data_IF_986621824452
#
_entry.id   IF_986621824452
#
_cell.length_a   1.000
_cell.length_b   1.000
_cell.length_c   1.000
_cell.angle_alpha   90.00
_cell.angle_beta   90.00
_cell.angle_gamma   90.00
#
_symmetry.space_group_name_H-M   'P 1'
#
loop_
_entity.id
_entity.type
_entity.pdbx_description
1 polymer ?
#
# COMPACT_ATOMS: atom_id res chain seq x y z
N UNK A 1 68.26 -31.22 6.51
CA UNK A 1 68.05 -30.44 7.75
C UNK A 1 66.68 -29.73 7.45
N UNK A 2 65.60 -30.29 8.15
CA UNK A 2 64.55 -29.95 8.67
C UNK A 2 64.29 -28.28 9.46
N UNK A 3 63.69 -27.44 9.18
CA UNK A 3 63.08 -27.10 9.72
C UNK A 3 61.29 -26.87 8.45
N UNK A 4 60.30 -27.04 9.44
CA UNK A 4 59.18 -27.05 10.64
C UNK A 4 58.03 -26.45 10.40
N UNK A 5 57.00 -26.61 9.87
CA UNK A 5 55.99 -26.35 9.63
C UNK A 5 55.02 -25.71 11.12
N UNK A 6 54.70 -24.25 11.26
CA UNK A 6 53.65 -24.34 12.37
C UNK A 6 52.34 -23.85 12.00
N UNK A 7 51.43 -24.78 12.79
CA UNK A 7 50.26 -25.22 12.29
C UNK A 7 48.75 -23.79 12.53
N UNK A 8 48.12 -23.67 11.95
CA UNK A 8 46.87 -23.16 12.08
C UNK A 8 46.47 -23.63 13.76
N UNK A 9 45.81 -22.30 14.06
CA UNK A 9 45.80 -22.23 15.45
C UNK A 9 44.17 -22.16 15.55
N UNK A 10 43.49 -22.81 15.64
CA UNK A 10 41.74 -22.76 16.02
C UNK A 10 41.45 -21.41 17.55
N UNK A 11 40.65 -20.27 16.66
CA UNK A 11 40.21 -19.72 18.01
C UNK A 11 39.62 -20.45 18.87
N UNK A 12 39.65 -19.68 20.50
CA UNK A 12 38.81 -20.73 20.90
C UNK A 12 37.59 -20.41 20.65
N UNK A 13 36.22 -21.64 21.34
CA UNK A 13 35.17 -20.84 21.23
C UNK A 13 34.82 -20.58 22.79
N UNK A 14 34.33 -19.71 22.23
CA UNK A 14 33.65 -18.74 23.63
C UNK A 14 32.75 -19.95 24.66
N UNK A 15 33.03 -20.73 25.07
CA UNK A 15 31.90 -21.20 25.95
C UNK A 15 30.57 -20.42 26.52
N UNK A 16 29.73 -21.34 26.67
CA UNK A 16 28.13 -20.53 27.35
C UNK A 16 28.89 -20.61 29.03
N UNK A 17 28.17 -19.34 29.90
CA UNK A 17 28.15 -19.35 31.02
C UNK A 17 27.78 -20.26 31.75
N UNK A 18 28.44 -21.28 32.61
CA UNK A 18 27.93 -22.50 33.57
C UNK A 18 27.03 -21.77 34.63
N UNK A 19 25.82 -22.53 34.37
CA UNK A 19 25.03 -22.07 35.78
C UNK A 19 24.73 -22.50 36.68
N UNK A 20 24.76 -21.11 37.59
CA UNK A 20 25.33 -20.88 38.60
C UNK A 20 24.23 -21.88 39.50
N UNK A 21 24.10 -22.15 41.05
CA UNK A 21 23.39 -22.89 41.08
C UNK A 21 21.82 -22.57 41.59
N UNK A 22 21.38 -23.76 40.73
CA UNK A 22 19.43 -23.55 40.91
C UNK A 22 19.09 -23.41 42.32
N UNK A 23 18.55 -21.99 42.50
CA UNK A 23 18.07 -22.16 43.85
C UNK A 23 16.20 -22.42 43.74
N UNK A 24 15.95 -23.79 43.99
CA UNK A 24 14.88 -24.67 44.56
C UNK A 24 13.80 -23.44 44.43
N UNK A 25 12.54 -23.30 43.83
CA UNK A 25 11.48 -22.74 43.75
C UNK A 25 11.09 -22.75 45.16
N UNK A 26 10.58 -22.31 46.06
CA UNK A 26 9.44 -22.44 47.05
C UNK A 26 8.36 -22.42 46.05
N UNK A 27 7.62 -23.40 46.35
CA UNK A 27 6.23 -24.07 46.71
C UNK A 27 5.68 -23.43 47.16
N UNK A 28 4.73 -22.11 46.57
CA UNK A 28 3.59 -20.63 45.98
C UNK A 28 3.76 -20.09 44.91
N UNK A 29 3.33 -20.89 43.86
CA UNK A 29 3.29 -19.91 42.75
C UNK A 29 1.14 -19.69 42.86
N UNK A 30 1.26 -18.66 43.98
CA UNK A 30 -0.05 -18.13 44.27
C UNK A 30 -0.14 -16.96 42.45
N UNK A 31 -0.32 -17.43 41.77
CA UNK A 31 -0.73 -17.19 40.15
C UNK A 31 -0.22 -16.03 40.24
N UNK A 32 1.66 -15.64 39.97
CA UNK A 32 1.86 -14.00 39.59
C UNK A 32 1.94 -13.77 38.10
N UNK A 33 0.83 -12.87 37.83
CA UNK A 33 0.88 -12.60 36.35
C UNK A 33 2.30 -11.22 35.63
N UNK A 34 3.12 -12.17 34.86
CA UNK A 34 4.09 -10.72 34.09
C UNK A 34 3.00 -9.73 33.22
N UNK A 35 3.41 -8.66 33.02
CA UNK A 35 2.80 -7.89 31.72
C UNK A 35 4.06 -7.58 30.96
N UNK A 36 3.98 -7.74 29.75
CA UNK A 36 5.17 -6.71 29.09
C UNK A 36 4.25 -5.55 28.46
N UNK A 37 5.37 -4.16 28.79
CA UNK A 37 4.85 -3.07 28.05
C UNK A 37 5.37 -2.41 27.19
N UNK A 38 5.19 -2.04 26.23
CA UNK A 38 5.97 -1.28 25.00
C UNK A 38 6.46 -0.01 25.88
N UNK A 39 8.06 0.09 25.74
CA UNK A 39 8.68 1.04 25.92
C UNK A 39 8.44 2.82 25.58
N UNK A 40 7.74 2.65 24.31
CA UNK A 40 6.69 3.93 24.13
C UNK A 40 4.98 3.91 24.12
N UNK A 41 4.43 5.02 24.35
CA UNK A 41 3.18 5.40 23.82
C UNK A 41 2.81 5.07 22.60
N UNK A 42 1.55 4.12 22.37
CA UNK A 42 0.80 4.26 21.37
C UNK A 42 1.02 5.79 20.43
N UNK A 43 0.67 6.64 21.25
CA UNK A 43 0.57 8.10 20.49
C UNK A 43 1.90 8.95 20.91
N UNK A 44 2.71 8.31 20.28
CA UNK A 44 4.44 8.39 19.79
C UNK A 44 4.24 8.11 18.41
N UNK A 45 3.29 7.64 18.28
CA UNK A 45 3.51 7.33 16.48
C UNK A 45 2.24 8.14 15.88
N UNK A 46 1.45 9.33 16.66
CA UNK A 46 0.36 9.93 15.95
C UNK A 46 0.94 11.09 14.98
N UNK A 47 2.01 11.78 15.01
CA UNK A 47 2.42 12.57 14.56
C UNK A 47 3.46 12.06 13.87
N UNK A 48 3.43 10.35 13.52
CA UNK A 48 4.29 9.96 12.43
C UNK A 48 3.44 9.52 11.20
N UNK A 49 2.09 9.61 11.14
CA UNK A 49 1.05 9.25 10.60
C UNK A 49 0.76 10.19 9.08
N UNK A 50 0.23 9.84 7.42
CA UNK A 50 -0.09 10.43 6.74
C UNK A 50 -1.55 10.16 6.48
N UNK A 51 -2.25 11.02 7.25
CA UNK A 51 -3.68 10.43 7.32
C UNK A 51 -4.38 11.22 6.59
N UNK A 52 -3.87 12.50 5.65
CA UNK A 52 -4.27 12.75 4.08
C UNK A 52 -4.04 11.68 3.03
N UNK A 53 -2.55 11.23 2.96
CA UNK A 53 -2.45 10.34 1.65
C UNK A 53 -3.25 8.93 1.93
N UNK A 54 -3.27 8.46 3.50
CA UNK A 54 -3.99 7.37 3.65
C UNK A 54 -5.26 7.41 3.61
N UNK A 55 -6.09 8.75 3.37
CA UNK A 55 -7.54 8.94 3.19
C UNK A 55 -7.69 8.99 1.17
N UNK A 56 -7.08 9.12 0.66
CA UNK A 56 -6.54 9.21 -0.79
C UNK A 56 -6.37 7.54 -0.91
N UNK A 57 -5.63 7.11 -0.62
CA UNK A 57 -4.82 5.66 -1.17
C UNK A 57 -6.38 5.18 -0.66
N UNK A 58 -7.19 5.26 0.27
CA UNK A 58 -8.52 4.26 0.37
C UNK A 58 -9.92 4.57 -0.68
N UNK A 59 -9.58 5.94 -0.49
CA UNK A 59 -10.76 6.59 -1.58
C UNK A 59 -10.84 6.07 -2.75
N UNK A 60 -9.34 6.12 -3.62
CA UNK A 60 -8.61 5.39 -4.76
C UNK A 60 -8.70 3.87 -4.84
N UNK A 61 -8.32 3.63 -3.86
CA UNK A 61 -8.76 1.52 -4.36
C UNK A 61 -10.75 1.57 -4.07
N UNK A 62 -11.29 2.47 -3.27
CA UNK A 62 -12.86 1.83 -3.64
C UNK A 62 -13.51 2.51 -5.03
N UNK A 63 -12.83 3.21 -5.55
CA UNK A 63 -13.32 4.11 -7.01
C UNK A 63 -12.64 2.84 -8.00
N UNK A 64 -11.14 2.33 -7.38
CA UNK A 64 -11.22 0.95 -8.66
C UNK A 64 -11.86 0.09 -8.48
N UNK A 65 -12.18 -0.21 -7.48
CA UNK A 65 -13.40 -1.88 -7.32
C UNK A 65 -14.82 -1.01 -8.12
N UNK A 66 -15.03 0.02 -8.35
CA UNK A 66 -16.69 0.70 -8.93
C UNK A 66 -16.34 0.42 -10.03
N UNK A 67 -15.36 0.99 -10.23
CA UNK A 67 -15.41 1.25 -11.98
C UNK A 67 -14.85 -0.64 -12.61
N UNK A 68 -13.97 -1.34 -11.83
CA UNK A 68 -14.04 -2.56 -12.15
C UNK A 68 -15.88 -3.11 -13.13
N UNK A 69 -16.65 -3.01 -11.38
CA UNK A 69 -17.58 -3.56 -11.74
C UNK A 69 -18.68 -2.78 -12.51
N UNK A 70 -18.40 -1.34 -12.60
CA UNK A 70 -19.05 -0.62 -13.97
C UNK A 70 -18.06 -1.03 -15.24
N UNK A 71 -17.35 -1.25 -15.64
CA UNK A 71 -16.70 -1.87 -16.83
C UNK A 71 -17.45 -3.19 -17.62
N UNK A 72 -17.32 -3.70 -16.13
CA UNK A 72 -18.10 -5.13 -16.79
C UNK A 72 -19.71 -5.15 -16.89
N UNK A 73 -20.11 -4.66 -16.58
CA UNK A 73 -21.53 -4.37 -16.42
C UNK A 73 -21.55 -3.52 -18.41
N UNK A 74 -21.10 -2.39 -17.98
CA UNK A 74 -20.86 -1.52 -19.62
C UNK A 74 -20.15 -2.63 -21.06
N UNK A 75 -19.57 -2.89 -20.01
CA UNK A 75 -18.70 -4.33 -21.25
C UNK A 75 -20.01 -5.68 -21.92
N UNK A 76 -20.77 -5.46 -21.27
CA UNK A 76 -21.70 -6.63 -21.71
C UNK A 76 -23.04 -5.75 -22.35
N UNK A 77 -23.18 -4.87 -21.96
CA UNK A 77 -24.28 -3.52 -22.25
C UNK A 77 -23.49 -3.46 -24.40
N UNK A 78 -22.41 -3.36 -23.92
CA UNK A 78 -21.85 -2.70 -25.30
C UNK A 78 -21.75 -4.05 -26.33
N UNK A 79 -21.65 -5.10 -25.36
CA UNK A 79 -21.61 -6.39 -26.50
C UNK A 79 -22.89 -6.82 -27.13
N UNK A 80 -23.95 -6.47 -26.54
CA UNK A 80 -25.37 -7.15 -26.81
C UNK A 80 -25.93 -5.78 -27.93
N UNK A 81 -25.26 -4.16 -27.77
CA UNK A 81 -25.40 -3.41 -28.82
C UNK A 81 -24.94 -3.85 -30.22
N UNK A 82 -23.50 -4.55 -30.11
CA UNK A 82 -22.63 -5.09 -31.02
C UNK A 82 -23.40 -6.23 -32.06
N UNK A 83 -23.97 -6.75 -31.28
CA UNK A 83 -24.72 -7.95 -31.72
C UNK A 83 -25.96 -7.56 -32.05
N UNK A 84 -26.26 -5.99 -32.88
CA UNK A 84 -27.53 -5.36 -33.47
C UNK A 84 -27.35 -5.39 -34.71
N UNK A 85 -28.19 -5.34 -35.57
CA UNK A 85 -28.09 -4.65 -37.24
C UNK A 85 -28.15 -3.49 -37.20
N UNK A 86 -28.40 -2.83 -36.47
CA UNK A 86 -28.41 -1.44 -36.44
C UNK A 86 -26.61 -1.33 -36.27
N UNK A 87 -25.99 -1.29 -35.32
CA UNK A 87 -24.65 -1.40 -34.96
C UNK A 87 -23.83 -1.62 -35.97
N UNK A 88 -24.17 -2.36 -37.24
CA UNK A 88 -22.90 -3.07 -38.02
C UNK A 88 -22.03 -1.90 -38.71
N UNK A 89 -22.69 -0.83 -38.70
CA UNK A 89 -21.52 0.32 -39.78
C UNK A 89 -20.61 0.59 -38.43
N UNK A 90 -20.83 0.43 -37.53
CA UNK A 90 -20.48 0.88 -36.22
C UNK A 90 -19.46 0.11 -35.43
N UNK A 91 -19.66 -1.28 -36.02
CA UNK A 91 -19.08 -2.71 -35.09
C UNK A 91 -18.00 -2.25 -34.69
N UNK A 92 -16.74 -2.07 -35.28
CA UNK A 92 -15.42 -1.70 -35.44
C UNK A 92 -15.15 -0.69 -34.02
N UNK A 93 -15.33 0.63 -34.18
CA UNK A 93 -15.66 1.97 -33.21
C UNK A 93 -16.31 1.10 -31.83
N UNK A 94 -17.09 0.21 -31.88
CA UNK A 94 -18.03 0.07 -30.82
C UNK A 94 -16.96 -0.89 -29.77
N UNK A 95 -16.37 -1.54 -30.47
CA UNK A 95 -15.40 -2.95 -30.16
C UNK A 95 -14.51 -2.12 -29.52
N UNK A 96 -13.90 -1.11 -30.31
CA UNK A 96 -12.75 -0.12 -29.82
C UNK A 96 -13.60 0.36 -28.18
N UNK A 97 -14.15 0.91 -28.38
CA UNK A 97 -15.13 1.57 -27.09
C UNK A 97 -14.79 0.19 -25.80
N UNK A 98 -15.48 -0.93 -26.24
CA UNK A 98 -15.63 -2.23 -25.16
C UNK A 98 -14.32 -1.92 -25.07
N UNK A 99 -13.33 -1.92 -25.76
CA UNK A 99 -11.89 -2.47 -25.00
C UNK A 99 -11.07 -1.32 -24.17
N UNK A 100 -11.82 -0.10 -25.00
CA UNK A 100 -11.75 0.60 -23.87
C UNK A 100 -12.19 1.11 -22.90
N UNK A 101 -13.06 1.03 -22.58
CA UNK A 101 -14.10 0.36 -20.98
C UNK A 101 -13.30 -0.44 -20.23
N UNK A 102 -12.73 -1.59 -20.68
CA UNK A 102 -12.40 -2.65 -20.01
C UNK A 102 -10.88 -2.13 -19.56
N UNK A 103 -9.99 -1.45 -20.73
CA UNK A 103 -8.79 -0.97 -20.24
C UNK A 103 -8.66 0.17 -19.22
N UNK A 104 -9.95 1.01 -18.81
CA UNK A 104 -10.15 2.02 -18.35
C UNK A 104 -9.62 3.39 -18.98
N UNK A 105 -9.63 3.36 -20.47
CA UNK A 105 -8.63 4.16 -21.05
C UNK A 105 -9.69 5.26 -21.35
N UNK A 106 -8.82 6.36 -22.03
CA UNK A 106 -10.20 8.41 -22.00
C UNK A 106 -11.24 7.72 -23.06
N UNK A 107 -12.20 7.14 -22.36
CA UNK A 107 -13.04 6.58 -23.05
C UNK A 107 -14.52 7.62 -23.52
N UNK A 108 -13.63 9.18 -22.75
CA UNK A 108 -14.78 10.36 -23.24
C UNK A 108 -15.02 10.71 -24.55
N UNK A 109 -13.45 11.20 -25.16
CA UNK A 109 -13.46 11.17 -26.53
C UNK A 109 -13.62 10.27 -27.58
N UNK A 110 -13.97 8.65 -27.41
CA UNK A 110 -14.57 7.84 -28.35
C UNK A 110 -15.76 7.68 -27.67
N UNK A 111 -16.94 8.50 -26.98
CA UNK A 111 -18.24 7.97 -26.85
C UNK A 111 -18.60 8.94 -28.21
N UNK A 112 -18.51 10.29 -28.07
CA UNK A 112 -18.78 10.88 -29.34
C UNK A 112 -18.97 10.42 -30.91
N UNK A 113 -17.33 9.92 -31.20
CA UNK A 113 -17.40 8.50 -32.29
C UNK A 113 -17.74 7.09 -32.46
N UNK A 114 -17.76 6.77 -31.08
CA UNK A 114 -18.84 5.49 -31.34
C UNK A 114 -19.32 5.23 -32.01
N UNK A 115 -20.68 5.74 -32.19
CA UNK A 115 -22.02 5.16 -32.96
C UNK A 115 -22.75 6.71 -32.43
N UNK A 116 -24.16 6.87 -33.26
CA UNK A 116 -25.00 8.20 -32.73
C UNK A 116 -25.44 7.41 -31.63
N UNK A 117 -26.39 8.13 -30.86
CA UNK A 117 -27.10 8.14 -29.70
C UNK A 117 -28.26 7.22 -29.79
N UNK A 118 -29.25 7.22 -31.23
CA UNK A 118 -29.98 6.12 -31.20
C UNK A 118 -29.30 5.02 -31.69
N UNK A 119 -28.11 4.31 -31.23
CA UNK A 119 -27.65 2.79 -31.95
C UNK A 119 -27.42 2.46 -30.66
N UNK A 120 -25.81 3.31 -30.20
CA UNK A 120 -25.74 3.20 -28.08
C UNK A 120 -27.08 3.08 -27.53
N UNK A 121 -28.36 3.77 -27.45
CA UNK A 121 -29.60 4.03 -26.62
C UNK A 121 -28.79 5.35 -25.42
N UNK A 122 -30.02 5.77 -24.83
CA UNK A 122 -29.54 6.71 -24.25
C UNK A 122 -29.01 6.15 -22.61
N UNK A 123 -29.56 5.29 -22.30
CA UNK A 123 -29.10 4.76 -21.24
C UNK A 123 -27.53 3.98 -20.93
N UNK A 124 -27.21 3.61 -21.82
CA UNK A 124 -26.07 3.19 -21.98
C UNK A 124 -24.78 4.22 -22.64
N UNK A 125 -25.29 5.48 -23.17
CA UNK A 125 -24.49 6.70 -23.64
C UNK A 125 -24.62 7.41 -22.25
N UNK A 126 -25.90 7.15 -21.09
CA UNK A 126 -25.77 7.97 -19.95
C UNK A 126 -24.53 7.05 -19.01
N UNK A 127 -24.50 5.79 -18.65
CA UNK A 127 -23.62 4.94 -17.85
C UNK A 127 -22.11 4.74 -18.53
N UNK A 128 -22.06 5.33 -20.00
CA UNK A 128 -20.64 4.99 -20.41
C UNK A 128 -20.12 7.18 -19.98
N UNK A 129 -21.33 7.44 -19.81
CA UNK A 129 -20.25 9.13 -19.35
C UNK A 129 -20.48 9.04 -17.92
N UNK A 130 -21.22 8.77 -17.05
CA UNK A 130 -20.67 8.46 -15.91
C UNK A 130 -19.40 7.77 -15.46
N UNK A 131 -19.39 6.72 -16.45
CA UNK A 131 -18.43 5.70 -16.16
C UNK A 131 -16.55 6.83 -16.69
N UNK A 132 -16.91 7.65 -17.36
CA UNK A 132 -15.68 8.74 -17.67
C UNK A 132 -15.65 9.41 -16.63
N UNK A 133 -16.73 10.35 -16.18
CA UNK A 133 -16.33 11.30 -15.04
C UNK A 133 -15.62 10.44 -13.95
N UNK A 134 -16.25 9.06 -13.57
CA UNK A 134 -15.41 8.55 -12.59
C UNK A 134 -13.68 8.06 -13.05
N UNK A 135 -13.88 7.98 -14.14
CA UNK A 135 -12.23 7.80 -14.54
C UNK A 135 -11.42 8.81 -14.21
N UNK A 136 -12.12 10.34 -14.65
CA UNK A 136 -11.51 11.28 -14.50
C UNK A 136 -11.66 12.29 -12.73
N UNK A 137 -12.76 11.60 -11.86
CA UNK A 137 -12.23 11.75 -10.62
C UNK A 137 -11.05 10.83 -10.15
N UNK A 138 -11.07 9.30 -10.33
CA UNK A 138 -9.93 8.89 -10.04
C UNK A 138 -8.54 9.66 -10.34
N UNK A 139 -7.94 9.95 -12.21
CA UNK A 139 -7.13 10.44 -11.99
C UNK A 139 -7.08 11.70 -11.18
N UNK A 140 -8.09 12.64 -10.62
CA UNK A 140 -8.04 13.92 -9.79
C UNK A 140 -7.16 13.37 -8.51
N UNK A 141 -7.83 11.96 -8.07
CA UNK A 141 -7.45 11.85 -6.84
C UNK A 141 -5.95 11.42 -6.81
N UNK A 142 -5.31 10.81 -7.84
CA UNK A 142 -3.99 10.64 -7.80
C UNK A 142 -2.98 11.70 -8.19
N UNK A 143 -3.41 12.80 -8.80
CA UNK A 143 -2.89 14.01 -9.10
C UNK A 143 -3.24 14.44 -7.13
N UNK A 144 -3.72 14.55 -6.44
CA UNK A 144 -3.98 15.11 -5.23
C UNK A 144 -3.00 14.44 -4.57
N UNK A 145 -2.94 12.64 -4.48
CA UNK A 145 -1.78 11.86 -3.58
C UNK A 145 -0.51 12.03 -3.84
N UNK A 146 0.12 12.52 -5.05
CA UNK A 146 0.68 12.99 -6.03
C UNK A 146 1.58 14.18 -5.26
N UNK A 147 0.26 15.14 -4.92
CA UNK A 147 1.39 16.53 -4.08
C UNK A 147 1.18 16.55 -2.84
N UNK A 148 0.29 15.62 -2.16
CA UNK A 148 0.66 15.66 -0.50
C UNK A 148 1.43 14.45 0.20
N UNK A 149 1.63 13.18 -0.72
CA UNK A 149 2.58 12.41 -0.29
C UNK A 149 3.64 12.51 0.31
N UNK A 150 4.86 13.47 -0.55
CA UNK A 150 5.74 13.78 -0.40
C UNK A 150 5.73 14.86 0.62
N UNK A 151 4.86 15.66 1.10
CA UNK A 151 5.02 16.67 2.49
C UNK A 151 4.48 15.87 3.67
N UNK A 152 3.60 14.76 3.53
CA UNK A 152 3.49 13.99 4.70
C UNK A 152 4.74 13.16 4.85
N UNK A 153 5.01 12.58 4.18
CA UNK A 153 6.08 11.45 4.27
C UNK A 153 7.37 12.29 4.98
N UNK A 154 7.77 13.36 4.62
CA UNK A 154 8.85 14.54 4.82
C UNK A 154 8.39 14.92 6.36
N UNK A 155 7.53 15.28 6.76
CA UNK A 155 6.62 15.10 8.42
C UNK A 155 6.86 14.15 9.36
N UNK A 156 6.01 13.14 8.52
CA UNK A 156 6.20 11.69 9.26
C UNK A 156 7.87 11.54 9.54
N UNK A 157 8.85 11.43 8.48
CA UNK A 157 10.29 11.02 8.71
C UNK A 157 10.60 11.68 9.58
N UNK A 158 10.12 13.19 9.85
CA UNK A 158 11.28 14.15 10.75
C UNK A 158 10.35 13.82 12.43
N UNK A 159 8.94 13.53 12.64
CA UNK A 159 8.44 12.90 14.03
C UNK A 159 9.01 11.56 14.14
N UNK A 160 9.50 10.76 13.56
CA UNK A 160 10.22 9.21 13.61
C UNK A 160 11.32 9.93 14.44
N UNK A 161 12.59 10.67 13.52
CA UNK A 161 13.38 11.17 13.79
C UNK A 161 13.47 11.79 15.25
N UNK A 162 12.78 12.52 15.73
CA UNK A 162 12.15 13.11 16.75
C UNK A 162 11.95 12.34 17.84
N UNK A 163 11.78 10.68 17.67
CA UNK A 163 11.57 9.82 18.60
C UNK A 163 13.11 9.61 19.54
N UNK A 164 14.23 10.07 18.88
CA UNK A 164 15.50 9.51 19.77
C UNK A 164 15.55 10.18 20.91
N UNK A 165 14.87 11.88 20.81
CA UNK A 165 15.08 12.69 21.95
C UNK A 165 14.28 11.95 23.13
N UNK A 166 13.36 10.83 23.07
CA UNK A 166 13.20 9.65 24.28
C UNK A 166 14.54 8.91 24.31
N UNK A 167 14.53 8.76 26.07
CA UNK A 167 16.17 8.52 26.44
C UNK A 167 15.52 7.29 26.29
N UNK A 168 14.47 6.31 26.39
CA UNK A 168 13.88 4.67 26.35
C UNK A 168 14.39 4.47 25.25
N UNK A 169 13.26 5.03 24.09
CA UNK A 169 13.88 4.67 22.73
C UNK A 169 15.03 4.95 22.39
N UNK A 170 16.16 5.54 22.95
CA UNK A 170 17.39 6.02 22.46
C UNK A 170 18.11 4.51 23.11
N UNK A 171 17.95 4.23 24.24
CA UNK A 171 18.65 3.41 25.15
C UNK A 171 18.33 2.45 24.21
N UNK A 172 17.27 1.75 23.85
CA UNK A 172 16.55 0.49 23.33
C UNK A 172 17.35 0.60 22.00
N UNK A 173 17.55 2.05 20.99
CA UNK A 173 17.92 1.96 19.37
C UNK A 173 19.57 1.29 19.88
N UNK A 174 20.00 2.04 20.88
CA UNK A 174 21.93 1.97 20.87
C UNK A 174 21.85 0.50 21.33
N UNK A 175 21.05 -0.49 21.96
CA UNK A 175 20.84 -1.87 22.37
C UNK A 175 20.78 -2.53 21.41
N UNK A 176 19.74 -2.09 20.40
CA UNK A 176 18.94 -2.74 19.29
C UNK A 176 20.32 -2.75 17.73
N UNK A 177 20.56 -1.73 17.55
CA UNK A 177 21.37 -1.31 16.29
C UNK A 177 22.50 0.14 16.37
N UNK A 178 23.54 -0.26 17.51
CA UNK A 178 24.41 0.93 17.08
C UNK A 178 24.92 1.59 15.86
N UNK A 179 24.74 0.53 14.74
CA UNK A 179 25.07 1.85 13.30
C UNK A 179 24.05 2.48 12.88
N UNK A 180 22.29 2.20 13.32
CA UNK A 180 21.24 3.38 13.02
C UNK A 180 21.66 4.38 14.20
N UNK A 181 21.88 4.00 15.24
CA UNK A 181 21.53 4.90 16.72
C UNK A 181 23.11 5.97 15.98
N UNK A 182 23.99 5.77 15.44
CA UNK A 182 24.79 6.56 15.15
C UNK A 182 24.68 7.67 13.64
N UNK A 183 23.59 7.12 13.36
CA UNK A 183 23.12 7.54 11.94
C UNK A 183 22.10 8.75 12.12
N UNK A 184 21.33 8.86 13.34
CA UNK A 184 20.35 9.72 14.21
C UNK A 184 21.49 11.10 15.19
#
# INVERSE_FOLDING_TARGET
MSPGTPHAHPAPVAACPTAGPRSAPPADLSSSVGVRVAGLPTSALDASRIPRSTELAVRITSLDRRLALDAARLGEELYAVIGTEAARPFKARLVGLRRAVHQGARIAALLDRAAPPHVLGADLAEGLRRHAALLGARDGLFAELDRTLPAETRSAAAALAGLVEDRSFAAGLGYASADLYADV
#
